data_IF_292551123792
#
_entry.id   IF_292551123792
#
_cell.length_a   1.000
_cell.length_b   1.000
_cell.length_c   1.000
_cell.angle_alpha   90.00
_cell.angle_beta   90.00
_cell.angle_gamma   90.00
#
_symmetry.space_group_name_H-M   'P 1'
#
loop_
_entity.id
_entity.type
_entity.pdbx_description
1 polymer ?
#
# COMPACT_ATOMS: atom_id res chain seq x y z
N UNK A 1 -17.75 5.84 -29.17
CA UNK A 1 -17.38 5.00 -28.32
C UNK A 1 -16.44 5.62 -27.01
N UNK A 2 -17.43 5.75 -26.13
CA UNK A 2 -17.45 6.55 -24.67
C UNK A 2 -15.74 6.53 -23.73
N UNK A 3 -15.23 7.93 -24.17
CA UNK A 3 -14.00 8.52 -23.53
C UNK A 3 -14.03 8.70 -22.17
N UNK A 4 -15.95 8.69 -21.91
CA UNK A 4 -15.73 8.68 -20.01
C UNK A 4 -15.43 7.49 -19.01
N UNK A 5 -14.52 6.45 -19.52
CA UNK A 5 -14.70 5.12 -18.95
C UNK A 5 -13.68 4.90 -17.68
N UNK A 6 -12.51 5.99 -18.75
CA UNK A 6 -10.49 5.99 -17.87
C UNK A 6 -10.59 7.15 -16.97
N UNK A 7 -11.96 7.91 -16.68
CA UNK A 7 -12.01 8.78 -15.80
C UNK A 7 -12.19 8.45 -14.39
N UNK A 8 -12.84 7.45 -14.33
CA UNK A 8 -13.21 6.75 -12.86
C UNK A 8 -11.71 6.55 -12.18
N UNK A 9 -10.16 6.54 -12.72
CA UNK A 9 -9.37 6.66 -11.84
C UNK A 9 -8.40 7.48 -12.17
N UNK A 10 -9.08 8.59 -11.09
CA UNK A 10 -8.24 9.93 -10.31
C UNK A 10 -7.72 9.77 -9.22
N UNK A 11 -6.06 9.54 -10.01
CA UNK A 11 -5.56 9.76 -8.44
C UNK A 11 -5.95 11.32 -8.73
N UNK A 12 -6.33 10.85 -7.05
CA UNK A 12 -6.92 12.24 -6.34
C UNK A 12 -5.64 12.67 -5.31
N UNK A 13 -4.52 12.94 -6.21
CA UNK A 13 -3.04 13.18 -5.29
C UNK A 13 -3.37 14.60 -4.96
N UNK A 14 -4.34 14.88 -4.93
CA UNK A 14 -4.25 16.77 -4.02
C UNK A 14 -3.08 17.02 -2.94
N UNK A 15 -2.46 17.51 -3.48
CA UNK A 15 -1.54 17.65 -2.25
C UNK A 15 -0.62 16.83 -1.56
N UNK A 16 -0.27 15.24 -1.60
CA UNK A 16 0.76 14.44 -1.83
C UNK A 16 0.86 14.28 0.34
N UNK A 17 0.35 14.05 0.76
CA UNK A 17 0.05 14.23 1.90
C UNK A 17 1.00 13.31 2.34
N UNK A 18 1.53 13.07 3.62
CA UNK A 18 2.45 11.59 4.23
C UNK A 18 1.31 10.91 4.32
N UNK A 19 0.49 10.84 4.51
CA UNK A 19 -0.82 9.93 5.13
C UNK A 19 -1.12 9.49 3.66
N UNK A 20 -1.54 9.76 2.30
CA UNK A 20 -1.59 9.52 1.44
C UNK A 20 -0.31 8.44 1.12
N UNK A 21 0.24 8.91 1.09
CA UNK A 21 1.86 7.96 0.74
C UNK A 21 1.68 6.52 1.32
N UNK A 22 1.58 7.25 2.87
CA UNK A 22 1.46 5.46 3.44
C UNK A 22 0.49 4.57 3.35
N UNK A 23 -0.67 5.04 2.72
CA UNK A 23 -1.84 4.23 2.36
C UNK A 23 -1.39 3.81 1.10
N UNK A 24 -1.23 4.67 -0.01
CA UNK A 24 -0.34 3.98 -1.05
C UNK A 24 0.44 2.58 -1.11
N UNK A 25 1.40 3.17 -0.10
CA UNK A 25 2.36 2.26 -0.01
C UNK A 25 1.91 0.67 0.50
N UNK A 26 1.03 0.72 1.83
CA UNK A 26 0.33 -0.14 2.10
C UNK A 26 -0.78 -1.11 0.90
N UNK A 27 -1.32 -0.48 0.05
CA UNK A 27 -2.01 -1.21 -0.91
C UNK A 27 -1.09 -2.09 -2.03
N UNK A 28 0.20 -0.98 -2.17
CA UNK A 28 0.86 -1.89 -2.58
C UNK A 28 1.67 -3.17 -1.91
N UNK A 29 1.58 -3.08 -0.93
CA UNK A 29 2.45 -4.03 -0.26
C UNK A 29 1.33 -5.04 -0.21
N UNK A 30 0.07 -5.16 0.21
CA UNK A 30 -1.27 -5.69 -0.13
C UNK A 30 -1.05 -6.73 -1.46
N UNK A 31 -0.94 -5.97 -2.49
CA UNK A 31 -0.64 -6.22 -4.24
C UNK A 31 0.17 -7.37 -4.38
N UNK A 32 1.85 -7.07 -3.45
CA UNK A 32 2.78 -7.65 -3.98
C UNK A 32 2.63 -9.07 -2.89
N UNK A 33 2.50 -8.98 -1.21
CA UNK A 33 1.77 -10.23 -0.91
C UNK A 33 0.45 -10.92 -0.83
N UNK A 34 -0.59 -10.95 -1.43
CA UNK A 34 -1.82 -10.97 -1.66
C UNK A 34 -2.52 -11.47 -0.75
N UNK A 35 -2.39 -9.96 -0.24
CA UNK A 35 -3.10 -10.39 0.95
C UNK A 35 -3.96 -9.46 1.29
N UNK A 36 -5.11 -10.06 1.20
CA UNK A 36 -6.49 -8.97 1.46
C UNK A 36 -6.59 -8.01 2.44
N UNK A 37 -7.51 -6.83 2.63
CA UNK A 37 -7.70 -5.87 3.56
C UNK A 37 -8.10 -6.44 4.59
N UNK A 38 -9.44 -7.99 4.59
CA UNK A 38 -9.62 -8.49 5.91
C UNK A 38 -8.25 -8.90 6.50
N UNK A 39 -7.51 -10.11 5.75
CA UNK A 39 -6.63 -10.16 6.57
C UNK A 39 -5.81 -9.23 7.16
N UNK A 40 -5.32 -8.30 6.19
CA UNK A 40 -4.70 -7.14 7.00
C UNK A 40 -5.32 -6.36 8.11
N UNK A 41 -6.33 -6.64 8.46
CA UNK A 41 -7.40 -6.08 9.83
C UNK A 41 -6.84 -7.02 10.91
N UNK A 42 -7.46 -8.29 10.74
CA UNK A 42 -6.89 -9.66 11.14
C UNK A 42 -5.82 -9.62 12.22
N UNK A 43 -4.32 -9.57 11.26
CA UNK A 43 -3.25 -9.25 11.68
C UNK A 43 -2.65 -7.92 12.56
N UNK A 44 -3.26 -6.59 12.25
CA UNK A 44 -3.60 -5.73 12.62
C UNK A 44 -4.21 -6.30 14.57
N UNK A 45 -4.82 -6.77 14.43
CA UNK A 45 -6.18 -6.96 15.54
C UNK A 45 -6.99 -5.86 15.61
N UNK A 46 -7.39 -5.45 14.22
CA UNK A 46 -8.43 -3.86 14.74
C UNK A 46 -9.69 -4.56 13.88
N UNK A 47 -10.39 -3.88 13.87
CA UNK A 47 -11.83 -3.98 13.17
C UNK A 47 -11.57 -3.65 11.81
N UNK A 48 -12.24 -4.35 10.52
CA UNK A 48 -12.20 -4.10 9.92
C UNK A 48 -12.56 -2.74 9.10
N UNK A 49 -13.99 -2.23 10.09
CA UNK A 49 -13.94 -0.49 9.73
C UNK A 49 -13.09 0.15 10.01
N UNK A 50 -12.29 0.16 11.04
CA UNK A 50 -11.44 0.54 11.30
C UNK A 50 -10.30 0.94 10.43
N UNK A 51 -9.71 -0.37 9.96
CA UNK A 51 -8.70 -0.52 8.61
C UNK A 51 -9.11 0.36 7.41
N UNK A 52 -10.68 0.07 7.29
CA UNK A 52 -11.30 0.88 6.18
C UNK A 52 -11.21 2.07 6.24
N UNK A 53 -11.26 2.98 7.69
CA UNK A 53 -11.12 4.00 7.91
C UNK A 53 -9.79 4.97 7.93
N UNK A 54 -8.96 4.10 8.14
CA UNK A 54 -7.48 4.62 8.31
C UNK A 54 -6.78 4.20 5.95
N UNK A 55 -7.57 3.41 5.72
CA UNK A 55 -7.04 3.03 4.15
C UNK A 55 -8.16 4.19 3.59
N UNK A 56 -9.35 4.87 3.70
CA UNK A 56 -10.30 5.76 3.39
C UNK A 56 -9.52 7.27 3.84
N UNK A 57 -8.62 7.60 4.65
CA UNK A 57 -8.33 8.55 4.94
C UNK A 57 -8.96 9.15 6.12
N UNK A 58 -9.95 9.07 6.80
CA UNK A 58 -10.92 9.37 7.77
C UNK A 58 -10.54 9.17 9.20
N UNK A 59 -9.02 7.77 9.37
CA UNK A 59 -8.64 8.16 10.57
C UNK A 59 -6.96 7.83 9.48
N UNK A 60 -5.73 8.37 10.45
CA UNK A 60 -4.60 8.66 10.45
C UNK A 60 -3.89 7.35 10.72
N UNK A 61 -2.71 7.23 10.44
CA UNK A 61 -1.84 6.17 10.91
C UNK A 61 -1.06 6.64 11.46
N UNK A 62 -0.79 5.98 12.72
CA UNK A 62 0.27 6.67 13.89
C UNK A 62 1.83 5.96 13.56
N UNK A 63 2.92 6.11 14.17
CA UNK A 63 4.02 5.72 14.09
C UNK A 63 3.61 4.18 14.47
N UNK A 64 3.23 3.52 15.45
CA UNK A 64 2.83 2.53 15.82
C UNK A 64 2.18 1.59 14.79
N UNK A 65 1.21 1.96 14.40
CA UNK A 65 1.15 1.57 12.74
C UNK A 65 1.54 1.00 11.80
N UNK A 66 2.49 2.35 11.78
CA UNK A 66 3.44 1.95 10.58
C UNK A 66 5.02 0.95 11.30
N UNK A 67 5.11 0.61 12.74
CA UNK A 67 5.72 -0.47 13.01
C UNK A 67 5.06 -1.93 13.50
N UNK A 68 3.99 -2.19 13.41
CA UNK A 68 3.50 -3.27 13.24
C UNK A 68 3.07 -3.24 11.90
N UNK A 69 2.51 -2.94 10.60
CA UNK A 69 2.69 -3.11 9.28
C UNK A 69 4.02 -3.79 9.15
N UNK A 70 5.15 -2.88 9.05
CA UNK A 70 6.58 -3.30 8.85
C UNK A 70 6.84 -4.62 9.27
N UNK A 71 6.40 -4.72 10.47
CA UNK A 71 6.53 -6.24 11.01
C UNK A 71 5.65 -7.38 9.91
N UNK A 72 4.12 -6.82 10.12
CA UNK A 72 3.24 -8.05 9.26
C UNK A 72 3.85 -8.19 7.66
N UNK A 73 4.61 -6.90 7.03
CA UNK A 73 4.82 -7.19 5.97
C UNK A 73 6.41 -7.45 5.76
N UNK A 74 7.28 -7.81 6.65
CA UNK A 74 8.72 -7.70 6.89
C UNK A 74 9.45 -7.15 6.50
N UNK A 75 9.23 -5.62 6.46
CA UNK A 75 9.75 -4.44 5.67
C UNK A 75 10.47 -3.88 6.89
N UNK A 76 11.30 -2.88 6.61
CA UNK A 76 11.69 -1.83 7.30
C UNK A 76 10.81 -0.52 7.03
N UNK A 77 10.45 0.21 8.63
CA UNK A 77 9.68 1.17 8.60
C UNK A 77 9.48 2.42 7.73
N UNK A 78 10.79 2.75 7.53
CA UNK A 78 11.53 3.67 6.57
C UNK A 78 10.38 3.37 4.77
N UNK A 79 10.19 2.59 4.76
CA UNK A 79 9.43 2.22 3.47
C UNK A 79 8.00 3.10 3.19
N UNK A 80 7.27 3.20 4.49
CA UNK A 80 6.42 3.99 4.22
C UNK A 80 6.08 5.43 4.10
N UNK A 81 7.94 5.90 4.15
CA UNK A 81 7.99 7.36 3.41
C UNK A 81 8.30 7.57 2.20
N UNK A 82 8.13 6.53 1.40
CA UNK A 82 8.07 6.62 -0.18
C UNK A 82 7.69 6.42 -1.13
N UNK A 83 7.43 6.79 -2.07
CA UNK A 83 6.63 6.62 -3.29
C UNK A 83 5.95 5.11 -3.46
N UNK A 84 4.96 5.05 -3.76
CA UNK A 84 4.30 3.58 -3.96
C UNK A 84 5.06 3.14 -4.88
N UNK A 85 4.87 3.96 -6.01
CA UNK A 85 5.40 3.08 -7.37
C UNK A 85 7.08 3.09 -7.05
N UNK A 86 7.91 3.86 -6.29
CA UNK A 86 9.36 3.62 -6.03
C UNK A 86 9.14 1.57 -5.68
N UNK A 87 8.24 1.15 -4.63
CA UNK A 87 8.26 -0.45 -4.24
C UNK A 87 7.81 -1.00 -5.22
N UNK A 88 6.72 -0.74 -6.19
CA UNK A 88 6.77 -1.63 -6.89
C UNK A 88 7.51 -1.73 -8.00
N UNK A 89 8.19 -0.55 -8.48
CA UNK A 89 9.62 -0.62 -9.15
C UNK A 89 10.36 -1.88 -8.10
N UNK A 90 11.04 -1.67 -7.37
CA UNK A 90 11.93 -2.18 -6.67
C UNK A 90 11.65 -3.84 -6.30
N UNK A 91 10.26 -4.54 -6.56
CA UNK A 91 9.42 -5.84 -6.06
C UNK A 91 9.74 -6.07 -7.96
N UNK A 92 9.72 -4.98 -8.97
CA UNK A 92 9.80 -6.13 -9.90
C UNK A 92 11.46 -6.20 -10.86
N UNK A 93 11.81 -5.44 -10.37
CA UNK A 93 13.49 -5.64 -10.21
C UNK A 93 13.99 -7.23 -9.31
N UNK A 94 13.62 -6.92 -8.00
CA UNK A 94 13.75 -8.64 -7.03
C UNK A 94 13.37 -9.60 -8.41
N UNK A 95 12.37 -9.72 -8.56
CA UNK A 95 11.57 -10.68 -10.10
C UNK A 95 12.04 -10.80 -10.78
N UNK A 96 12.94 -9.69 -11.75
CA UNK A 96 13.51 -9.68 -12.88
C UNK A 96 14.94 -10.80 -12.68
N UNK A 97 15.75 -11.06 -11.51
CA UNK A 97 16.44 -11.68 -11.60
C UNK A 97 16.95 -12.92 -11.31
N UNK A 98 15.20 -13.86 -11.78
CA UNK A 98 15.39 -15.19 -11.63
C UNK A 98 14.74 -15.96 -12.77
N UNK A 99 14.62 -15.47 -14.14
CA UNK A 99 14.70 -16.09 -15.76
C UNK A 99 15.31 -15.62 -16.68
N UNK A 100 16.81 -15.40 -16.78
CA UNK A 100 17.20 -15.47 -18.18
C UNK A 100 16.85 -16.78 -18.82
N UNK A 101 15.19 -17.52 -19.53
CA UNK A 101 15.22 -18.90 -20.26
C UNK A 101 16.10 -18.41 -21.61
N UNK A 102 17.23 -18.99 -21.80
CA UNK A 102 17.63 -19.75 -23.10
C UNK A 102 16.41 -19.94 -24.21
#
# INVERSE_FOLDING_TARGET
>A
MSEAKVSELRPTYGADTLQDRVTGVVFTLLAIRRMSQNQLAAALEIAPSTLSGKLGGRRRWSIDDLAELASIFGVNPQIFLRQPGEIFAAALELDGNGVTRE
#
